data_IF_071049419677
#
_entry.id   IF_071049419677
#
_cell.length_a   1.000
_cell.length_b   1.000
_cell.length_c   1.000
_cell.angle_alpha   90.00
_cell.angle_beta   90.00
_cell.angle_gamma   90.00
#
_symmetry.space_group_name_H-M   'P 1'
#
loop_
_entity.id
_entity.type
_entity.pdbx_description
1 polymer ?
#
# COMPACT_ATOMS: atom_id res chain seq x y z
N UNK A 1 -7.82 30.20 -15.90
CA UNK A 1 -8.66 29.07 -15.87
C UNK A 1 -9.56 28.71 -17.13
N UNK A 2 -9.51 27.42 -16.82
CA UNK A 2 -9.66 26.27 -18.11
C UNK A 2 -11.19 26.99 -18.50
N UNK A 3 -11.41 27.02 -19.88
CA UNK A 3 -13.02 27.11 -20.60
C UNK A 3 -13.84 25.62 -20.68
N UNK A 4 -15.28 25.88 -20.33
CA UNK A 4 -15.76 25.21 -21.04
C UNK A 4 -14.86 24.02 -22.05
N UNK A 5 -14.46 24.48 -23.36
CA UNK A 5 -14.29 24.09 -24.57
C UNK A 5 -13.03 23.48 -24.20
N UNK A 6 -12.16 24.27 -23.20
CA UNK A 6 -10.87 23.75 -22.43
C UNK A 6 -11.09 22.18 -22.48
N UNK A 7 -12.21 22.23 -21.13
CA UNK A 7 -11.97 20.70 -20.92
C UNK A 7 -13.01 19.67 -21.72
N UNK A 8 -13.31 20.03 -22.74
CA UNK A 8 -14.35 19.14 -23.83
C UNK A 8 -13.45 18.87 -24.35
N UNK A 9 -12.47 19.55 -25.11
CA UNK A 9 -11.15 19.10 -26.31
C UNK A 9 -10.13 18.62 -25.08
N UNK A 10 -9.81 18.97 -24.31
CA UNK A 10 -9.01 17.60 -23.17
C UNK A 10 -9.29 16.60 -22.95
N UNK A 11 -10.81 16.30 -22.83
CA UNK A 11 -11.45 14.76 -22.76
C UNK A 11 -11.36 13.92 -23.96
N UNK A 12 -11.91 14.58 -25.12
CA UNK A 12 -11.89 14.00 -26.56
C UNK A 12 -11.00 13.24 -27.14
N UNK A 13 -9.34 14.72 -26.88
CA UNK A 13 -8.06 14.54 -27.03
C UNK A 13 -7.52 12.75 -26.61
N UNK A 14 -7.86 12.51 -24.80
CA UNK A 14 -7.60 11.67 -24.33
C UNK A 14 -7.95 10.39 -24.50
N UNK A 15 -9.85 10.50 -25.27
CA UNK A 15 -10.56 9.16 -25.44
C UNK A 15 -10.35 9.24 -27.27
N UNK A 16 -9.56 9.85 -27.39
CA UNK A 16 -9.31 9.35 -29.63
C UNK A 16 -7.95 9.06 -29.48
N UNK A 17 -7.63 8.52 -30.71
CA UNK A 17 -6.36 7.52 -31.09
C UNK A 17 -6.01 6.30 -30.23
N UNK A 18 -4.79 6.14 -30.50
CA UNK A 18 -4.14 5.11 -29.51
C UNK A 18 -3.07 5.66 -29.10
N UNK A 19 -3.10 4.68 -27.44
CA UNK A 19 -1.89 4.31 -26.57
C UNK A 19 -0.72 4.17 -27.05
N UNK A 20 0.59 4.21 -26.95
CA UNK A 20 1.77 3.50 -26.59
C UNK A 20 1.95 3.30 -25.22
N UNK A 21 2.05 1.62 -25.39
CA UNK A 21 2.01 0.92 -24.34
C UNK A 21 3.41 0.28 -24.56
N UNK A 22 4.14 0.49 -23.20
CA UNK A 22 5.41 -0.46 -23.58
C UNK A 22 5.54 -1.37 -22.16
N UNK A 23 6.50 -2.67 -22.53
CA UNK A 23 6.27 -3.37 -21.03
C UNK A 23 7.26 -3.02 -20.32
N UNK A 24 7.23 -3.56 -18.92
CA UNK A 24 8.31 -2.81 -18.01
C UNK A 24 8.83 -3.89 -16.94
N UNK A 25 10.10 -3.65 -16.47
CA UNK A 25 10.68 -4.88 -15.58
C UNK A 25 11.23 -4.16 -14.29
N UNK A 26 11.08 -2.54 -14.48
CA UNK A 26 11.97 -2.03 -13.39
C UNK A 26 10.48 -0.88 -13.46
N UNK A 27 10.15 -0.21 -11.82
CA UNK A 27 9.30 0.37 -11.71
C UNK A 27 9.80 2.18 -12.30
N UNK A 28 8.72 2.51 -13.07
CA UNK A 28 9.51 3.50 -13.86
C UNK A 28 9.01 5.07 -12.05
N UNK A 29 9.78 6.10 -12.81
CA UNK A 29 9.68 7.47 -12.21
C UNK A 29 8.75 7.96 -12.84
N UNK A 30 8.38 9.13 -12.64
CA UNK A 30 7.49 10.59 -13.60
C UNK A 30 8.26 10.74 -14.47
N UNK A 31 9.70 10.96 -14.82
CA UNK A 31 10.26 11.55 -15.79
C UNK A 31 10.19 10.42 -16.82
N UNK A 32 9.84 8.77 -16.04
CA UNK A 32 10.52 7.72 -17.42
C UNK A 32 9.05 7.63 -18.44
N UNK A 33 8.28 8.29 -17.70
CA UNK A 33 6.73 8.02 -18.98
C UNK A 33 6.67 9.47 -18.89
N UNK A 34 6.76 9.95 -20.55
CA UNK A 34 6.20 10.97 -21.25
C UNK A 34 4.30 11.05 -20.96
N UNK A 35 4.31 12.30 -20.58
CA UNK A 35 2.48 13.02 -20.33
C UNK A 35 1.85 12.79 -21.87
N UNK A 36 0.76 12.41 -21.42
CA UNK A 36 -0.30 12.36 -22.84
C UNK A 36 -0.52 10.64 -22.95
N UNK A 37 -0.62 10.21 -24.14
CA UNK A 37 -0.96 8.83 -24.04
C UNK A 37 0.14 7.71 -24.56
N UNK A 38 0.93 7.56 -23.49
CA UNK A 38 2.19 6.92 -23.19
C UNK A 38 1.83 5.95 -21.81
N UNK A 39 2.33 4.66 -21.75
CA UNK A 39 2.17 4.30 -20.34
C UNK A 39 3.14 2.62 -20.62
N UNK A 40 3.59 2.24 -19.29
CA UNK A 40 4.03 1.26 -19.23
C UNK A 40 3.49 0.00 -18.32
N UNK A 41 3.18 -1.16 -18.44
CA UNK A 41 2.61 -2.23 -18.61
C UNK A 41 3.70 -2.82 -17.58
N UNK A 42 3.06 -2.90 -16.14
CA UNK A 42 4.40 -3.96 -15.53
C UNK A 42 3.41 -5.09 -14.65
N UNK A 43 3.98 -6.66 -14.04
CA UNK A 43 3.30 -7.15 -13.41
C UNK A 43 4.20 -6.65 -11.95
N UNK A 44 3.35 -6.84 -11.05
CA UNK A 44 3.86 -5.87 -10.16
C UNK A 44 3.14 -6.55 -9.01
N UNK A 45 3.46 -7.17 -7.40
CA UNK A 45 2.98 -7.26 -6.16
C UNK A 45 2.51 -5.53 -5.60
N UNK A 46 1.63 -5.14 -5.48
CA UNK A 46 1.40 -3.75 -4.66
C UNK A 46 0.59 -4.14 -3.52
N UNK A 47 1.52 -3.23 -2.77
CA UNK A 47 0.95 -3.49 -1.24
C UNK A 47 0.67 -1.92 -0.51
N UNK A 48 -0.78 -1.74 -0.23
CA UNK A 48 -1.11 -0.72 0.76
C UNK A 48 -1.02 -0.61 1.75
N UNK A 49 -0.46 0.01 2.72
CA UNK A 49 -0.94 0.17 4.08
C UNK A 49 -1.41 1.39 4.88
N UNK A 50 -2.51 1.63 5.30
CA UNK A 50 -2.89 2.43 5.98
C UNK A 50 -3.43 2.57 7.58
N UNK A 51 -3.45 3.49 8.54
CA UNK A 51 -4.06 3.79 9.84
C UNK A 51 -5.57 3.68 9.77
N UNK A 52 -5.89 2.33 10.76
CA UNK A 52 -7.47 2.52 10.63
C UNK A 52 -7.87 3.57 11.55
N UNK A 53 -9.17 4.66 11.03
CA UNK A 53 -9.73 5.22 11.50
C UNK A 53 -8.95 6.61 12.13
N UNK A 54 -8.14 6.68 11.37
CA UNK A 54 -7.04 7.78 11.34
C UNK A 54 -7.69 9.39 11.78
N UNK A 55 -8.57 9.52 11.17
CA UNK A 55 -9.30 10.83 11.36
C UNK A 55 -9.76 11.22 12.87
N UNK A 56 -10.15 10.05 13.49
CA UNK A 56 -10.69 10.19 14.85
C UNK A 56 -9.81 10.53 15.82
N UNK A 57 -8.44 10.18 15.09
CA UNK A 57 -7.08 9.90 15.95
C UNK A 57 -6.46 11.32 15.83
N UNK A 58 -6.36 12.20 14.62
CA UNK A 58 -6.33 13.50 14.43
C UNK A 58 -7.34 14.49 15.03
N UNK A 59 -8.62 14.29 15.45
CA UNK A 59 -9.60 14.71 15.86
C UNK A 59 -9.38 14.37 17.35
N UNK A 60 -9.33 13.92 17.90
CA UNK A 60 -8.61 13.53 19.39
C UNK A 60 -7.17 14.05 19.76
N UNK A 61 -6.27 14.75 18.68
CA UNK A 61 -5.01 15.15 18.56
C UNK A 61 -4.61 16.66 18.56
N UNK A 62 -4.30 17.32 19.27
CA UNK A 62 -3.21 18.58 19.18
C UNK A 62 -2.57 18.07 17.75
N UNK A 63 -2.37 19.17 16.80
CA UNK A 63 -2.25 19.04 15.40
C UNK A 63 -0.84 18.70 15.90
N UNK A 64 0.07 18.92 16.04
CA UNK A 64 1.62 18.81 16.43
C UNK A 64 2.09 17.19 16.65
N UNK A 65 1.13 17.02 17.62
CA UNK A 65 1.02 15.09 17.90
C UNK A 65 0.54 14.49 16.80
N UNK A 66 -0.52 14.89 15.94
CA UNK A 66 -0.58 13.42 14.65
C UNK A 66 0.27 13.94 14.04
N UNK A 67 1.29 15.20 13.67
CA UNK A 67 2.03 15.06 13.08
C UNK A 67 3.50 14.34 13.53
N UNK A 68 3.09 13.67 14.66
CA UNK A 68 5.10 12.84 15.16
C UNK A 68 4.44 12.01 14.98
N UNK A 69 3.12 11.65 14.87
CA UNK A 69 2.91 9.64 15.01
C UNK A 69 2.38 9.59 13.36
N UNK A 70 2.12 10.35 12.20
CA UNK A 70 1.94 10.18 10.72
C UNK A 70 3.83 10.22 10.56
N UNK A 71 5.24 10.92 11.22
CA UNK A 71 5.80 11.20 10.66
C UNK A 71 7.00 9.65 10.94
N UNK A 72 6.50 9.46 12.09
CA UNK A 72 6.84 8.27 12.28
C UNK A 72 6.23 7.03 11.90
N UNK A 73 5.23 6.95 11.27
CA UNK A 73 4.33 5.59 10.38
C UNK A 73 5.53 5.74 9.26
N UNK A 74 5.17 7.01 8.80
CA UNK A 74 5.72 6.90 7.27
C UNK A 74 7.19 6.25 6.96
N UNK A 75 7.86 7.29 8.20
CA UNK A 75 9.09 6.69 8.14
C UNK A 75 9.60 5.51 8.35
N UNK A 76 8.77 4.67 9.21
CA UNK A 76 9.58 3.20 9.08
C UNK A 76 8.93 2.50 8.24
N UNK A 77 7.37 3.04 7.71
CA UNK A 77 6.81 1.49 6.71
C UNK A 77 8.12 2.37 5.49
N UNK A 78 8.82 3.54 5.17
CA UNK A 78 9.41 3.52 4.06
C UNK A 78 10.64 2.94 4.34
N UNK A 79 11.34 2.44 5.34
CA UNK A 79 12.76 2.08 5.32
C UNK A 79 12.56 0.49 5.16
N UNK A 80 11.70 0.07 5.75
CA UNK A 80 10.84 -1.31 5.89
C UNK A 80 10.47 -1.30 4.50
N UNK A 81 9.70 -0.82 3.51
CA UNK A 81 9.66 -0.94 2.24
C UNK A 81 11.09 -1.23 1.19
N UNK A 82 11.83 -0.22 1.28
CA UNK A 82 12.91 0.19 0.64
C UNK A 82 14.12 -1.78 0.90
N UNK A 83 14.16 -1.71 2.05
CA UNK A 83 14.49 -2.54 2.55
C UNK A 83 14.62 -4.84 2.22
N UNK A 84 13.18 -4.12 1.58
CA UNK A 84 12.55 -5.38 0.78
C UNK A 84 12.61 -4.95 -0.54
N UNK A 85 13.32 -4.24 -1.06
CA UNK A 85 13.01 -4.16 -2.65
C UNK A 85 11.68 -4.18 -2.92
N UNK A 86 11.00 -2.30 -1.88
CA UNK A 86 9.46 -2.04 -2.04
C UNK A 86 9.72 -0.70 -2.76
N UNK A 87 9.32 -0.19 -3.36
CA UNK A 87 9.47 1.07 -4.23
C UNK A 87 8.07 1.99 -3.90
N UNK A 88 8.23 2.71 -3.13
CA UNK A 88 7.07 3.94 -2.43
C UNK A 88 6.49 4.58 -3.64
N UNK A 89 5.60 4.47 -3.71
CA UNK A 89 4.98 5.76 -5.04
C UNK A 89 4.09 6.61 -4.97
N UNK A 90 3.20 6.40 -3.59
CA UNK A 90 2.40 7.19 -3.14
C UNK A 90 2.26 7.79 -1.74
N UNK A 91 2.11 8.69 -0.85
CA UNK A 91 1.39 8.70 0.57
C UNK A 91 0.20 9.41 0.08
N UNK A 92 -0.90 8.66 0.33
CA UNK A 92 -2.20 8.87 -0.02
C UNK A 92 -2.83 9.29 1.56
N UNK A 93 -2.43 10.80 2.16
CA UNK A 93 -2.83 11.02 3.79
C UNK A 93 -1.96 10.23 4.51
N UNK A 94 -2.63 9.34 4.99
CA UNK A 94 -1.56 8.43 6.30
C UNK A 94 -1.51 7.18 5.40
N UNK A 95 -2.18 6.75 4.05
CA UNK A 95 -2.23 5.88 3.56
C UNK A 95 -0.79 5.93 2.86
N UNK A 96 0.34 4.68 2.46
CA UNK A 96 0.98 4.50 2.00
C UNK A 96 1.02 3.15 0.56
N UNK A 97 0.87 3.47 -1.08
CA UNK A 97 1.22 2.55 -1.56
C UNK A 97 3.16 2.18 -1.89
N UNK A 98 2.91 0.81 -1.74
CA UNK A 98 4.45 0.29 -2.45
C UNK A 98 4.69 -0.61 -3.21
N UNK A 99 5.32 -0.15 -4.76
CA UNK A 99 5.32 -1.19 -5.39
C UNK A 99 6.55 -2.35 -5.44
N UNK A 100 6.49 -4.05 -5.68
CA UNK A 100 6.91 -4.65 -5.91
C UNK A 100 7.01 -5.32 -7.04
N UNK A 101 8.25 -5.49 -7.88
CA UNK A 101 8.81 -5.79 -9.34
C UNK A 101 10.38 -7.28 -9.11
N UNK A 102 9.95 -7.98 -10.06
CA UNK A 102 10.91 -8.93 -10.08
C UNK A 102 9.80 -10.11 -10.06
N UNK A 103 11.05 -11.37 -9.86
CA UNK A 103 10.84 -13.07 -9.55
C UNK A 103 9.93 -13.08 -8.44
N UNK A 104 10.93 -12.42 -7.28
CA UNK A 104 10.45 -12.35 -5.41
C UNK A 104 9.22 -11.11 -5.53
N UNK A 105 8.69 -10.81 -6.01
CA UNK A 105 8.14 -9.46 -5.46
C UNK A 105 6.72 -9.83 -4.89
N UNK A 106 6.28 -11.45 -4.77
CA UNK A 106 4.76 -11.14 -3.53
C UNK A 106 6.04 -11.77 -2.40
N UNK A 107 6.57 -12.53 -2.47
CA UNK A 107 7.55 -13.26 -1.29
C UNK A 107 8.03 -12.05 -0.48
N UNK A 108 8.96 -10.54 -1.38
CA UNK A 108 9.18 -9.33 -0.97
C UNK A 108 8.00 -8.70 -0.08
N UNK A 109 6.91 -7.89 -1.19
CA UNK A 109 5.74 -7.73 -0.36
C UNK A 109 5.44 -8.37 0.84
N UNK A 110 5.23 -9.77 1.27
CA UNK A 110 4.50 -10.42 2.14
C UNK A 110 5.92 -10.13 3.41
N UNK A 111 6.82 -10.00 3.47
CA UNK A 111 7.99 -10.02 3.73
C UNK A 111 7.73 -8.67 4.50
N UNK A 112 7.63 -7.41 4.02
CA UNK A 112 7.31 -6.19 3.70
C UNK A 112 5.97 -5.91 5.09
N UNK A 113 5.45 -6.10 4.54
CA UNK A 113 4.35 -6.50 5.27
C UNK A 113 4.48 -6.72 6.98
N UNK A 114 4.98 -8.26 6.85
CA UNK A 114 4.86 -9.17 8.38
C UNK A 114 6.16 -8.10 9.51
N UNK A 115 6.77 -7.16 8.29
CA UNK A 115 7.92 -6.19 9.35
C UNK A 115 6.95 -5.04 9.73
N UNK A 116 6.45 -4.52 9.04
CA UNK A 116 5.59 -3.45 9.27
C UNK A 116 4.76 -3.68 10.48
N UNK A 117 3.82 -4.55 10.33
CA UNK A 117 3.23 -5.37 11.24
C UNK A 117 3.70 -5.34 12.65
N UNK A 118 5.45 -6.24 12.59
CA UNK A 118 6.13 -5.71 13.55
C UNK A 118 6.46 -4.94 14.39
N UNK A 119 6.71 -3.89 13.17
CA UNK A 119 6.58 -2.49 13.27
C UNK A 119 5.54 -1.74 14.07
N UNK A 120 4.98 -1.47 13.68
CA UNK A 120 3.43 -0.89 14.31
C UNK A 120 2.95 -1.67 15.23
N UNK A 121 3.24 -2.73 15.77
CA UNK A 121 2.95 -3.58 16.93
C UNK A 121 3.44 -3.32 17.85
N UNK A 122 5.36 -3.33 17.78
CA UNK A 122 6.14 -3.73 18.36
C UNK A 122 6.78 -2.02 18.87
N UNK A 123 6.87 -1.42 18.25
CA UNK A 123 7.63 0.04 18.48
C UNK A 123 6.72 1.15 18.58
N UNK A 124 5.62 1.45 17.51
CA UNK A 124 4.76 2.46 17.10
C UNK A 124 3.60 2.06 18.28
N UNK A 125 3.25 1.41 18.39
CA UNK A 125 1.70 1.13 19.36
C UNK A 125 2.19 1.43 20.47
N UNK A 126 3.35 0.69 21.30
CA UNK A 126 3.77 1.19 22.54
C UNK A 126 4.17 2.75 22.97
N UNK A 127 4.99 3.28 21.64
CA UNK A 127 5.65 4.46 21.63
C UNK A 127 4.47 5.47 22.19
N UNK A 128 3.20 5.23 20.98
CA UNK A 128 2.33 6.18 21.09
C UNK A 128 1.57 5.76 22.54
N UNK A 129 1.02 5.00 23.34
CA UNK A 129 0.46 4.43 24.28
C UNK A 129 1.11 5.37 25.50
N UNK A 130 2.92 4.65 25.46
CA UNK A 130 3.58 5.85 26.52
C UNK A 130 3.37 7.36 26.31
N UNK A 131 3.41 7.83 25.37
CA UNK A 131 3.25 8.78 25.18
C UNK A 131 2.18 9.61 25.73
N UNK A 132 0.98 9.09 25.17
CA UNK A 132 -0.21 9.23 26.14
C UNK A 132 -0.78 9.12 27.22
N UNK A 133 0.04 8.27 27.87
CA UNK A 133 -0.36 8.13 29.38
C UNK A 133 0.60 9.16 30.46
N UNK A 134 1.25 9.66 29.48
CA UNK A 134 1.60 11.13 30.08
C UNK A 134 0.93 12.19 29.61
N UNK A 135 0.29 12.33 29.21
CA UNK A 135 -1.29 13.40 28.55
C UNK A 135 -2.08 13.06 28.55
N UNK A 136 -2.71 13.28 30.05
CA UNK A 136 -3.69 12.43 30.83
C UNK A 136 -5.32 12.86 30.07
N UNK A 137 -4.67 14.53 28.84
CA UNK A 137 -5.94 14.61 28.04
C UNK A 137 -6.69 13.24 27.16
N UNK A 138 -5.54 12.43 26.83
CA UNK A 138 -5.99 11.79 25.60
C UNK A 138 -5.79 9.94 26.34
N UNK A 139 -7.20 9.80 26.50
CA UNK A 139 -7.32 8.68 27.27
C UNK A 139 -7.92 7.68 26.18
N UNK A 140 -7.76 6.35 25.69
CA UNK A 140 -8.92 5.64 24.91
C UNK A 140 -8.44 5.39 23.36
N UNK A 141 -7.34 6.27 22.83
CA UNK A 141 -7.39 5.99 21.20
C UNK A 141 -6.49 4.85 21.38
N UNK A 142 -7.33 3.57 20.32
CA UNK A 142 -6.82 2.38 20.24
C UNK A 142 -6.35 2.61 18.39
N UNK A 143 -4.83 2.34 18.49
CA UNK A 143 -4.06 2.96 17.29
C UNK A 143 -4.11 1.11 16.77
N UNK A 144 -4.93 1.20 15.42
CA UNK A 144 -5.07 0.32 14.29
C UNK A 144 -4.41 0.45 12.94
N UNK A 145 -3.84 -0.11 12.33
CA UNK A 145 -3.74 -0.02 10.65
C UNK A 145 -4.25 -1.78 10.38
N UNK A 146 -4.40 -1.53 8.65
CA UNK A 146 -4.49 -2.23 7.64
C UNK A 146 -3.33 -2.73 6.63
N UNK A 147 -3.31 -3.91 6.14
CA UNK A 147 -1.93 -3.61 4.80
C UNK A 147 -2.70 -4.98 3.76
N UNK A 148 -3.00 -4.41 2.83
CA UNK A 148 -3.74 -5.44 1.71
C UNK A 148 -2.50 -5.17 0.68
N UNK A 149 -2.29 -6.86 0.42
CA UNK A 149 -1.34 -7.14 -1.19
C UNK A 149 -2.15 -7.69 -2.32
N UNK A 150 -1.79 -7.59 -3.26
CA UNK A 150 -2.75 -7.96 -4.67
C UNK A 150 -1.20 -8.35 -5.34
N UNK A 151 -1.43 -8.74 -6.30
CA UNK A 151 -0.17 -8.88 -7.26
C UNK A 151 -1.44 -9.59 -8.89
N UNK A 152 -0.83 -8.46 -10.24
CA UNK A 152 -0.94 -8.77 -11.72
C UNK A 152 -0.64 -7.61 -12.36
N UNK A 153 -0.93 -7.03 -13.49
CA UNK A 153 -0.92 -6.16 -14.34
C UNK A 153 -0.87 -5.28 -14.12
N UNK A 154 -0.35 -4.03 -14.09
CA UNK A 154 -1.01 -2.40 -13.83
C UNK A 154 0.05 -1.88 -14.81
N UNK A 155 -0.85 -0.74 -15.52
CA UNK A 155 -0.66 0.49 -16.43
C UNK A 155 0.01 1.01 -15.87
N UNK A 156 0.98 1.60 -15.95
CA UNK A 156 1.79 3.02 -15.02
C UNK A 156 1.34 4.54 -16.52
N UNK A 157 0.68 5.14 -16.04
CA UNK A 157 0.18 6.12 -17.01
C UNK A 157 0.98 7.47 -16.46
N UNK A 158 1.27 8.51 -17.08
CA UNK A 158 1.98 9.96 -16.51
C UNK A 158 0.32 10.80 -16.26
N UNK A 159 -0.25 11.51 -15.33
CA UNK A 159 -1.68 11.98 -14.96
C UNK A 159 -0.65 13.00 -14.80
N UNK A 160 -1.43 14.62 -14.87
CA UNK A 160 -1.26 15.85 -14.81
C UNK A 160 -1.53 16.81 -15.70
N UNK A 161 -1.13 18.30 -15.81
CA UNK A 161 -1.42 18.91 -16.89
C UNK A 161 0.14 19.27 -17.29
N UNK A 162 0.33 19.65 -19.00
CA UNK A 162 1.49 20.17 -19.55
C UNK A 162 1.66 21.50 -19.26
N UNK A 163 3.08 21.61 -18.40
CA UNK A 163 3.54 22.78 -18.28
C UNK A 163 3.41 23.17 -16.86
N UNK A 164 2.69 22.45 -16.23
CA UNK A 164 2.47 22.54 -14.75
C UNK A 164 3.29 21.49 -13.77
N UNK A 165 4.01 21.72 -12.70
CA UNK A 165 4.54 20.87 -12.09
C UNK A 165 4.01 19.48 -10.95
N UNK A 166 2.38 19.92 -11.13
CA UNK A 166 2.10 18.59 -10.92
C UNK A 166 1.67 17.53 -11.38
N UNK A 167 2.13 16.64 -11.68
CA UNK A 167 2.37 15.86 -12.59
C UNK A 167 2.95 14.32 -12.07
N UNK A 168 2.17 13.45 -11.74
CA UNK A 168 2.55 12.18 -11.01
C UNK A 168 1.94 10.91 -11.30
N UNK A 169 2.32 9.97 -11.63
CA UNK A 169 2.26 8.33 -12.00
C UNK A 169 1.02 7.70 -11.19
N UNK A 170 0.12 7.66 -12.02
CA UNK A 170 -1.36 6.64 -12.29
C UNK A 170 -0.87 5.42 -12.73
N UNK A 171 -1.61 4.56 -10.87
CA UNK A 171 -1.01 3.27 -11.37
C UNK A 171 -2.56 2.20 -11.44
N UNK A 172 -2.96 2.07 -12.90
CA UNK A 172 -4.18 1.08 -13.10
C UNK A 172 -4.14 -0.16 -13.43
N UNK A 173 -4.93 -0.72 -12.71
CA UNK A 173 -4.65 -2.17 -12.46
C UNK A 173 -5.76 -2.36 -11.49
N UNK A 174 -6.38 -3.99 -11.25
CA UNK A 174 -7.09 -4.04 -10.37
C UNK A 174 -5.92 -4.73 -8.72
N UNK A 175 -4.71 -4.48 -9.16
CA UNK A 175 -3.80 -5.12 -8.23
C UNK A 175 -3.84 -4.07 -6.99
N UNK A 176 -3.90 -2.75 -7.75
CA UNK A 176 -3.57 -1.49 -6.62
C UNK A 176 -5.06 -1.18 -5.95
N UNK A 177 -6.32 -1.50 -6.71
CA UNK A 177 -7.85 -1.18 -6.02
C UNK A 177 -7.54 -2.70 -4.93
N UNK A 178 -7.48 -3.78 -5.38
CA UNK A 178 -7.60 -4.86 -4.68
C UNK A 178 -6.65 -4.71 -2.95
N UNK A 179 -5.01 -4.43 -3.50
CA UNK A 179 -4.42 -4.09 -1.89
C UNK A 179 -4.87 -2.87 -1.25
N UNK A 180 -5.57 -1.89 -1.78
CA UNK A 180 -6.39 -1.02 -0.78
C UNK A 180 -7.48 -1.49 -0.03
N UNK A 181 -8.39 -2.06 -1.36
CA UNK A 181 -9.57 -2.82 -0.81
C UNK A 181 -9.46 -3.98 0.40
N UNK A 182 -8.17 -4.48 0.52
CA UNK A 182 -8.11 -5.14 1.41
C UNK A 182 -7.42 -4.99 2.56
N UNK A 183 -6.81 -4.22 2.72
CA UNK A 183 -6.17 -3.28 3.97
C UNK A 183 -7.39 -3.27 4.98
N UNK A 184 -8.68 -2.46 4.38
CA UNK A 184 -9.64 -2.12 4.56
C UNK A 184 -10.63 -2.91 5.35
N UNK A 185 -10.39 -4.33 5.01
CA UNK A 185 -11.07 -5.49 5.47
C UNK A 185 -11.32 -5.46 7.09
N UNK A 186 -10.37 -5.74 7.98
CA UNK A 186 -10.57 -5.15 9.01
C UNK A 186 -11.58 -5.78 10.12
N UNK A 187 -11.35 -7.14 9.65
CA UNK A 187 -11.71 -8.67 10.85
C UNK A 187 -11.14 -8.79 12.33
N UNK A 188 -10.52 -8.17 12.74
CA UNK A 188 -9.39 -8.83 13.87
C UNK A 188 -8.28 -8.82 13.59
N UNK A 189 -7.75 -8.50 11.87
CA UNK A 189 -6.15 -8.92 11.10
C UNK A 189 -6.18 -7.66 10.28
N UNK A 190 -4.67 -7.24 10.77
CA UNK A 190 -4.09 -6.18 10.21
C UNK A 190 -3.58 -6.53 8.61
N UNK A 191 -3.05 -7.82 8.20
CA UNK A 191 -2.68 -8.63 6.60
C UNK A 191 -3.83 -9.51 6.03
N UNK A 192 -4.02 -8.74 4.80
CA UNK A 192 -4.76 -9.23 4.04
C UNK A 192 -4.02 -9.66 2.14
N UNK A 193 -4.43 -10.72 1.61
CA UNK A 193 -3.85 -10.68 0.84
C UNK A 193 -4.18 -11.47 -0.38
N UNK A 194 -4.50 -11.43 -1.58
CA UNK A 194 -4.98 -12.43 -2.57
C UNK A 194 -4.56 -13.65 -2.66
N UNK A 195 -5.44 -14.53 -2.98
CA UNK A 195 -5.05 -15.91 -3.51
C UNK A 195 -3.92 -16.28 -4.44
N UNK A 196 -3.67 -15.10 -4.93
CA UNK A 196 -2.39 -15.03 -6.20
C UNK A 196 -1.23 -15.10 -5.32
N UNK A 197 -1.44 -13.76 -4.65
CA UNK A 197 -0.30 -13.60 -3.79
C UNK A 197 0.39 -14.65 -3.00
N UNK A 198 -0.88 -15.10 -2.18
CA UNK A 198 -0.53 -16.63 -1.30
C UNK A 198 0.28 -17.56 -2.29
N UNK A 199 -0.33 -18.35 -3.38
CA UNK A 199 0.35 -19.01 -4.33
C UNK A 199 1.27 -18.83 -4.80
N UNK A 200 2.29 -17.15 -5.07
CA UNK A 200 3.32 -17.08 -5.41
C UNK A 200 4.26 -16.73 -4.78
N UNK A 201 4.16 -16.17 -3.58
CA UNK A 201 4.92 -16.33 -2.35
C UNK A 201 5.60 -17.37 -1.99
N UNK A 202 6.98 -17.41 -1.38
CA UNK A 202 7.75 -18.15 -0.72
C UNK A 202 7.17 -19.30 0.44
N UNK A 203 7.83 -20.40 0.64
CA UNK A 203 7.36 -21.15 1.65
C UNK A 203 8.02 -20.21 3.32
N UNK A 204 9.06 -19.61 3.02
CA UNK A 204 9.56 -18.50 4.27
C UNK A 204 8.08 -17.80 4.58
N UNK A 205 7.87 -17.05 3.93
CA UNK A 205 6.42 -16.04 4.76
C UNK A 205 5.59 -16.74 4.83
N UNK A 206 5.09 -18.30 4.55
CA UNK A 206 3.69 -18.91 4.72
C UNK A 206 3.80 -19.73 6.16
N UNK A 207 5.19 -19.86 6.51
CA UNK A 207 5.35 -20.86 7.71
C UNK A 207 6.48 -20.10 8.84
N UNK A 208 5.77 -20.60 9.59
CA UNK A 208 6.91 -20.19 11.10
C UNK A 208 8.00 -21.13 11.20
N UNK A 209 9.39 -20.16 11.34
CA UNK A 209 10.49 -20.38 11.74
C UNK A 209 10.64 -21.45 13.15
N UNK A 210 11.11 -22.88 12.66
CA UNK A 210 10.83 -23.99 13.84
C UNK A 210 10.80 -25.40 13.71
N UNK A 211 10.99 -26.44 14.32
CA UNK A 211 10.58 -27.57 13.86
C UNK A 211 9.35 -27.78 13.35
N UNK A 212 8.43 -27.22 13.76
CA UNK A 212 7.10 -27.50 13.39
C UNK A 212 7.04 -26.54 12.63
N UNK A 213 6.43 -26.77 11.10
CA UNK A 213 6.34 -25.68 10.08
C UNK A 213 4.60 -25.22 10.64
N UNK A 214 4.19 -24.15 11.14
CA UNK A 214 2.74 -23.94 11.18
C UNK A 214 2.54 -22.56 9.99
N UNK A 215 1.52 -22.48 9.47
CA UNK A 215 0.98 -21.55 8.42
C UNK A 215 0.31 -20.58 9.03
N UNK A 216 1.08 -19.79 8.91
CA UNK A 216 0.14 -18.07 9.65
C UNK A 216 -0.32 -17.65 9.20
N UNK A 217 -1.36 -18.30 7.61
CA UNK A 217 -2.35 -17.59 6.93
C UNK A 217 -3.30 -18.28 7.42
N UNK A 218 -4.63 -17.69 7.67
CA UNK A 218 -5.96 -17.87 7.50
C UNK A 218 -6.30 -18.03 6.16
N UNK A 219 -7.39 -18.71 5.27
CA UNK A 219 -8.34 -18.91 4.29
C UNK A 219 -9.67 -17.97 4.82
N UNK A 220 -9.45 -16.76 3.98
CA UNK A 220 -11.69 -16.21 4.43
C UNK A 220 -11.80 -16.25 2.72
N UNK A 221 -13.33 -15.83 2.44
CA UNK A 221 -13.85 -15.43 1.42
C UNK A 221 -14.29 -14.36 1.89
N UNK A 222 -13.93 -13.52 0.45
CA UNK A 222 -14.24 -12.08 0.82
C UNK A 222 -15.74 -11.59 0.25
N UNK A 223 -16.48 -11.81 1.32
CA UNK A 223 -17.89 -11.59 0.58
C UNK A 223 -18.48 -10.43 -0.11
N UNK A 224 -17.68 -9.37 -0.12
CA UNK A 224 -18.29 -8.03 -0.31
C UNK A 224 -17.72 -8.18 -2.32
N UNK A 225 -16.36 -8.88 -2.33
CA UNK A 225 -16.31 -8.94 -3.81
C UNK A 225 -16.46 -10.41 -4.39
N UNK A 226 -17.64 -11.05 -4.24
CA UNK A 226 -18.20 -12.05 -5.12
C UNK A 226 -17.64 -13.11 -4.74
N UNK A 227 -17.58 -13.38 -2.96
CA UNK A 227 -16.76 -13.86 -2.38
C UNK A 227 -15.31 -14.65 -2.82
N UNK A 228 -14.70 -13.89 -3.04
CA UNK A 228 -13.04 -14.39 -3.59
C UNK A 228 -11.94 -14.80 -2.63
N UNK A 229 -11.65 -16.01 -2.44
CA UNK A 229 -10.34 -16.05 -1.89
C UNK A 229 -9.50 -15.29 -1.57
N UNK A 230 -9.28 -15.34 0.15
CA UNK A 230 -8.19 -14.30 0.50
C UNK A 230 -7.68 -14.98 1.52
N UNK A 231 -6.27 -14.50 1.56
CA UNK A 231 -5.68 -15.31 3.33
C UNK A 231 -5.44 -13.91 4.09
N UNK A 232 -5.63 -13.85 5.16
CA UNK A 232 -5.44 -13.06 6.54
C UNK A 232 -4.21 -13.60 7.29
N UNK A 233 -3.63 -12.60 7.92
CA UNK A 233 -2.58 -12.78 9.11
C UNK A 233 -2.43 -11.88 9.88
N UNK A 234 -1.76 -12.08 11.40
CA UNK A 234 -1.50 -11.40 12.67
C UNK A 234 -0.32 -11.40 12.54
N UNK A 235 1.01 -12.55 11.51
CA UNK A 235 1.94 -12.52 11.64
C UNK A 235 2.82 -11.34 11.59
N UNK A 236 4.44 -11.39 12.47
CA UNK A 236 5.00 -10.69 12.75
C UNK A 236 6.53 -10.85 11.98
N UNK A 237 7.09 -10.42 11.29
CA UNK A 237 8.37 -10.61 11.20
C UNK A 237 9.42 -9.27 11.47
N UNK A 238 10.59 -10.09 12.60
CA UNK A 238 11.62 -8.99 13.21
C UNK A 238 12.30 -8.43 11.76
N UNK A 239 12.72 -7.20 11.76
CA UNK A 239 13.75 -6.52 10.65
C UNK A 239 15.21 -6.95 10.97
N UNK A 240 16.13 -6.98 10.22
CA UNK A 240 17.58 -7.73 10.75
C UNK A 240 18.38 -6.65 11.04
#
# INVERSE_FOLDING_TARGET
>A
MASKDDLVKGVNDYFSGSYTITQGTVVPDVENIQLGKNGRELDLAMLFIDIRESTKIVDGFRRVTAARMYKSFLWGIAQIARTNNGELRSFNGDGVLVAFVGEYKCTNAVKAALQMSWFCKNVLKPKIESYFATNSQLSALDFDFGIGIDVGKVLVVRGGIKGENNNDLVWVGNATNFAVKLSHIGEGYNIYISEDVYKKMNDTTKYTSGQTKENIWELRFWTSMNKMRVYRSNGIWTPK
#
